data_IF_450983655994
#
_entry.id   IF_450983655994
#
_cell.length_a   1.000
_cell.length_b   1.000
_cell.length_c   1.000
_cell.angle_alpha   90.00
_cell.angle_beta   90.00
_cell.angle_gamma   90.00
#
_symmetry.space_group_name_H-M   'P 1'
#
loop_
_entity.id
_entity.type
_entity.pdbx_description
1 polymer ?
#
# COMPACT_ATOMS: atom_id res chain seq x y z
N UNK A 1 -28.77 -7.17 -2.15
CA UNK A 1 -28.42 -8.15 -0.95
C UNK A 1 -28.62 -6.82 0.39
N UNK A 2 -29.65 -7.25 1.19
CA UNK A 2 -30.19 -6.28 2.48
C UNK A 2 -28.44 -5.99 3.37
N UNK A 3 -28.40 -4.76 3.64
CA UNK A 3 -27.44 -4.12 4.06
C UNK A 3 -27.90 -4.54 5.88
N UNK A 4 -27.51 -5.88 6.72
CA UNK A 4 -27.65 -6.05 7.95
C UNK A 4 -26.62 -6.94 8.51
N UNK A 5 -25.91 -6.94 7.98
CA UNK A 5 -24.35 -7.74 8.40
C UNK A 5 -23.58 -7.02 9.36
N UNK A 6 -23.21 -6.15 9.30
CA UNK A 6 -22.34 -5.36 10.23
C UNK A 6 -22.78 -5.11 11.99
N UNK A 7 -21.82 -5.67 12.57
CA UNK A 7 -21.52 -5.33 14.51
C UNK A 7 -20.86 -4.74 14.69
N UNK A 8 -21.66 -4.51 15.86
CA UNK A 8 -20.56 -3.23 16.84
C UNK A 8 -19.74 -3.63 17.93
N UNK A 9 -18.95 -2.99 18.17
CA UNK A 9 -17.93 -3.41 19.68
C UNK A 9 -18.80 -3.05 20.94
N UNK A 10 -20.02 -2.89 20.69
CA UNK A 10 -21.10 -2.85 21.96
C UNK A 10 -21.28 -4.48 22.13
N UNK A 11 -21.10 -5.49 21.44
CA UNK A 11 -21.49 -6.88 21.26
C UNK A 11 -20.45 -7.57 21.87
N UNK A 12 -19.10 -7.42 22.08
CA UNK A 12 -17.81 -7.65 22.82
C UNK A 12 -18.06 -8.09 24.32
N UNK A 13 -17.92 -8.85 25.26
CA UNK A 13 -17.27 -8.86 26.39
C UNK A 13 -16.78 -7.58 26.76
N UNK A 14 -17.01 -7.31 27.89
CA UNK A 14 -16.44 -6.01 28.55
C UNK A 14 -14.88 -5.69 28.19
N UNK A 15 -14.59 -6.11 28.63
CA UNK A 15 -13.05 -6.36 28.97
C UNK A 15 -12.14 -6.11 27.33
N UNK A 16 -12.78 -7.06 26.39
CA UNK A 16 -12.85 -7.32 24.80
C UNK A 16 -13.02 -5.67 24.53
N UNK A 17 -14.00 -5.13 24.94
CA UNK A 17 -14.93 -4.31 24.50
C UNK A 17 -13.98 -2.79 24.76
N UNK A 18 -13.49 -3.01 26.06
CA UNK A 18 -12.78 -1.81 26.85
C UNK A 18 -11.19 -1.71 25.68
N UNK A 19 -10.53 -2.89 26.14
CA UNK A 19 -9.50 -3.27 25.04
C UNK A 19 -8.87 -2.61 23.43
N UNK A 20 -10.60 -2.89 22.73
CA UNK A 20 -10.24 -1.85 21.51
C UNK A 20 -10.52 -0.58 21.61
N UNK A 21 -11.21 -0.24 22.58
CA UNK A 21 -11.65 1.17 22.59
C UNK A 21 -10.42 2.06 22.96
N UNK A 22 -9.63 1.75 24.02
CA UNK A 22 -8.43 2.35 24.54
C UNK A 22 -7.61 1.88 22.90
N UNK A 23 -7.09 0.95 22.14
CA UNK A 23 -6.58 0.78 21.27
C UNK A 23 -7.01 2.21 20.31
N UNK A 24 -8.59 2.27 19.98
CA UNK A 24 -8.41 3.07 18.51
C UNK A 24 -8.47 4.81 19.59
N UNK A 25 -8.06 4.69 20.56
CA UNK A 25 -8.54 6.08 21.23
C UNK A 25 -6.91 6.69 21.31
N UNK A 26 -5.95 5.60 21.77
CA UNK A 26 -5.00 5.85 21.65
C UNK A 26 -3.98 5.87 20.40
N UNK A 27 -4.74 5.84 19.63
CA UNK A 27 -3.99 6.08 18.01
C UNK A 27 -4.71 7.50 17.57
N UNK A 28 -5.98 7.68 17.82
CA UNK A 28 -6.98 8.89 17.46
C UNK A 28 -5.60 9.89 18.56
N UNK A 29 -5.10 9.79 19.49
CA UNK A 29 -4.72 10.67 20.30
C UNK A 29 -2.86 11.05 19.38
N UNK A 30 -2.62 10.53 18.49
CA UNK A 30 -1.41 10.76 18.14
C UNK A 30 -1.51 12.21 16.81
N UNK A 31 -0.77 12.77 16.84
CA UNK A 31 -0.66 13.77 16.21
C UNK A 31 -0.49 13.26 14.44
N UNK A 32 -0.29 11.93 14.13
CA UNK A 32 -0.07 11.62 12.68
C UNK A 32 -1.62 11.15 12.21
N UNK A 33 -2.42 10.35 13.62
CA UNK A 33 -3.63 10.63 13.02
C UNK A 33 -4.29 12.10 12.71
N UNK A 34 -4.26 13.02 13.64
CA UNK A 34 -4.50 14.39 13.61
C UNK A 34 -4.88 14.70 12.20
N UNK A 35 -3.47 14.94 11.86
CA UNK A 35 -3.20 15.51 10.83
C UNK A 35 -3.16 14.80 9.63
N UNK A 36 -3.95 13.50 9.55
CA UNK A 36 -4.30 12.14 8.25
C UNK A 36 -5.71 12.66 8.00
N UNK A 37 -6.16 12.92 9.22
CA UNK A 37 -7.66 13.14 9.18
C UNK A 37 -8.28 14.33 9.01
N UNK A 38 -7.48 15.33 9.01
CA UNK A 38 -7.84 16.65 8.58
C UNK A 38 -7.28 17.22 7.21
N UNK A 39 -6.34 16.49 6.54
CA UNK A 39 -6.43 16.21 5.77
C UNK A 39 -8.12 15.77 4.36
N UNK A 40 -8.14 14.94 4.87
CA UNK A 40 -9.70 14.20 4.41
C UNK A 40 -10.34 15.11 4.89
N UNK A 41 -10.40 16.18 5.91
CA UNK A 41 -11.96 17.08 6.14
C UNK A 41 -11.36 18.26 5.34
N UNK A 42 -10.05 18.77 4.71
CA UNK A 42 -9.88 19.73 4.00
C UNK A 42 -10.03 19.36 2.67
N UNK A 43 -10.24 18.08 2.10
CA UNK A 43 -10.69 17.49 0.54
C UNK A 43 -9.15 17.35 -0.26
N UNK A 44 -8.06 18.21 0.06
CA UNK A 44 -7.01 17.47 -0.59
C UNK A 44 -5.72 17.30 0.57
N UNK A 45 -4.77 16.34 0.35
CA UNK A 45 -3.69 15.41 0.12
C UNK A 45 -2.46 17.11 0.51
N UNK A 46 -1.51 17.02 1.60
CA UNK A 46 -0.63 18.62 1.11
C UNK A 46 0.18 17.86 0.00
N UNK A 47 1.16 18.88 -0.38
CA UNK A 47 1.44 18.78 -1.60
C UNK A 47 2.92 17.79 -1.35
N UNK A 48 3.41 17.86 -0.01
CA UNK A 48 4.66 17.21 0.12
C UNK A 48 4.20 15.78 0.64
N UNK A 49 2.69 15.14 0.91
CA UNK A 49 2.46 14.52 1.29
C UNK A 49 1.89 13.55 -0.02
N UNK A 50 0.89 14.14 -0.87
CA UNK A 50 0.82 13.74 -2.38
C UNK A 50 1.68 13.54 -3.20
N UNK A 51 3.52 13.82 -2.67
CA UNK A 51 4.55 13.64 -3.81
C UNK A 51 5.17 12.44 -2.90
N UNK A 52 5.08 11.95 -1.39
CA UNK A 52 5.32 10.67 -1.03
C UNK A 52 4.62 9.74 -0.93
N UNK A 53 4.41 9.88 -1.48
CA UNK A 53 3.33 8.60 -2.58
C UNK A 53 4.27 7.74 -3.52
N UNK A 54 4.39 6.46 -3.63
CA UNK A 54 5.03 5.65 -3.96
C UNK A 54 5.02 5.62 -5.87
N UNK A 55 5.41 5.59 -6.61
CA UNK A 55 4.62 5.39 -8.02
C UNK A 55 3.56 6.93 -8.52
N UNK A 56 3.92 7.89 -7.49
CA UNK A 56 2.64 9.25 -7.85
C UNK A 56 3.07 9.27 -9.39
N UNK A 57 1.56 9.83 -9.60
CA UNK A 57 1.52 10.10 -11.07
C UNK A 57 1.18 11.70 -11.70
N UNK A 58 1.56 12.43 -9.93
CA UNK A 58 1.90 13.58 -10.27
C UNK A 58 2.47 14.22 -10.99
N UNK A 59 2.93 15.38 -11.81
CA UNK A 59 3.55 15.74 -12.68
C UNK A 59 3.93 17.38 -11.92
N UNK A 60 4.96 17.90 -12.51
CA UNK A 60 6.07 19.03 -11.26
C UNK A 60 5.48 19.80 -11.68
N UNK A 61 4.07 20.58 -12.60
CA UNK A 61 3.14 21.32 -13.03
C UNK A 61 1.81 21.21 -12.10
N UNK A 62 1.58 20.56 -11.28
CA UNK A 62 0.10 20.10 -10.64
C UNK A 62 -0.46 21.00 -9.57
N UNK A 63 -1.90 21.43 -9.88
CA UNK A 63 -1.90 22.25 -9.23
C UNK A 63 -1.64 22.25 -7.46
N UNK A 64 -1.76 20.66 -7.25
CA UNK A 64 -1.56 20.65 -5.99
C UNK A 64 -0.20 20.84 -5.21
N UNK A 65 0.66 21.28 -5.87
CA UNK A 65 2.08 21.87 -5.49
C UNK A 65 1.73 22.87 -4.71
N UNK A 66 0.82 23.83 -5.04
CA UNK A 66 0.70 25.13 -3.96
C UNK A 66 -0.26 24.85 -2.60
N UNK A 67 -0.48 23.46 -2.91
CA UNK A 67 -1.36 22.87 -1.53
C UNK A 67 -0.06 22.72 -0.44
N UNK A 68 0.48 23.58 0.43
CA UNK A 68 1.80 23.81 1.35
C UNK A 68 0.80 23.32 2.67
N UNK A 69 -0.16 24.01 2.97
CA UNK A 69 -0.76 23.99 4.35
C UNK A 69 -2.26 23.24 4.39
N UNK A 70 -3.03 22.82 5.30
CA UNK A 70 -4.10 22.98 5.66
C UNK A 70 -4.77 24.38 5.65
N UNK A 71 -6.00 23.90 5.14
CA UNK A 71 -6.73 24.92 4.81
C UNK A 71 -7.42 25.57 6.31
N UNK A 72 -8.30 26.65 6.30
CA UNK A 72 -8.66 27.17 7.50
C UNK A 72 -9.47 26.55 8.41
N UNK A 73 -9.90 26.01 9.52
CA UNK A 73 -10.51 24.97 10.07
C UNK A 73 -10.59 23.73 9.83
N UNK A 74 -9.89 23.12 8.79
CA UNK A 74 -9.53 21.59 8.87
C UNK A 74 -8.91 20.67 9.76
N UNK A 75 -8.44 21.81 10.41
CA UNK A 75 -7.33 20.95 11.91
C UNK A 75 -8.37 21.27 13.04
N UNK A 76 -8.91 22.03 13.28
CA UNK A 76 -9.72 22.38 14.38
C UNK A 76 -11.32 21.25 14.31
N UNK A 77 -11.45 21.20 13.15
CA UNK A 77 -12.64 20.34 12.84
C UNK A 77 -12.47 18.63 12.40
N UNK A 78 -11.09 18.02 12.87
CA UNK A 78 -10.39 17.12 12.95
C UNK A 78 -10.33 17.12 14.57
N UNK A 79 -9.84 18.03 15.41
CA UNK A 79 -9.96 18.08 16.97
C UNK A 79 -11.16 17.50 17.56
N UNK A 80 -12.26 18.60 16.82
CA UNK A 80 -13.60 18.41 17.46
C UNK A 80 -14.28 16.93 17.44
N UNK A 81 -13.58 16.12 15.84
CA UNK A 81 -14.03 15.16 15.33
C UNK A 81 -13.45 14.10 16.26
N UNK A 82 -12.18 14.18 16.97
CA UNK A 82 -11.87 13.26 17.63
C UNK A 82 -11.93 13.64 19.21
N UNK A 83 -12.29 14.39 19.64
CA UNK A 83 -12.98 14.58 20.69
C UNK A 83 -14.50 14.15 21.14
N UNK A 84 -14.72 14.40 19.74
CA UNK A 84 -16.40 13.71 20.09
C UNK A 84 -16.86 12.38 19.81
N UNK A 85 -15.53 12.39 18.87
CA UNK A 85 -15.68 10.24 18.61
C UNK A 85 -16.04 9.36 19.31
N UNK A 86 -17.72 8.88 19.02
CA UNK A 86 -17.86 7.50 20.13
C UNK A 86 -17.27 6.32 19.06
N UNK A 87 -16.18 5.13 19.56
CA UNK A 87 -16.02 4.13 18.71
C UNK A 87 -17.05 3.15 19.33
N UNK A 88 -17.94 3.46 19.53
CA UNK A 88 -19.04 2.35 19.68
C UNK A 88 -20.28 2.45 18.78
N UNK A 89 -19.95 3.60 17.70
CA UNK A 89 -20.63 3.75 16.59
C UNK A 89 -19.94 3.27 15.19
N UNK A 90 -18.73 2.74 15.58
CA UNK A 90 -18.41 1.55 14.23
C UNK A 90 -18.57 0.56 14.28
N UNK A 91 -18.73 0.01 12.87
CA UNK A 91 -19.26 -1.06 12.40
C UNK A 91 -18.07 -1.88 11.79
N UNK A 92 -17.64 -3.18 12.06
CA UNK A 92 -16.92 -4.46 11.89
C UNK A 92 -17.38 -5.54 11.19
N UNK A 93 -16.59 -6.31 10.50
CA UNK A 93 -17.33 -7.26 9.65
C UNK A 93 -17.75 -8.68 11.37
N UNK A 94 -18.41 -9.12 10.99
CA UNK A 94 -18.87 -9.74 12.37
C UNK A 94 -18.30 -11.22 12.15
N UNK A 95 -17.20 -11.59 10.96
CA UNK A 95 -16.57 -13.01 11.24
C UNK A 95 -15.30 -12.61 11.78
N UNK A 96 -14.67 -11.34 11.87
CA UNK A 96 -13.46 -10.55 12.40
C UNK A 96 -13.87 -10.19 14.34
N UNK A 97 -14.90 -9.32 13.80
CA UNK A 97 -15.77 -8.79 15.49
C UNK A 97 -16.06 -10.32 16.33
N UNK A 98 -16.62 -11.72 15.75
CA UNK A 98 -16.48 -12.66 16.54
C UNK A 98 -14.74 -13.43 16.59
N UNK A 99 -14.17 -13.05 16.16
CA UNK A 99 -12.89 -13.68 16.03
C UNK A 99 -12.18 -13.22 17.21
N UNK A 100 -11.97 -11.61 17.16
CA UNK A 100 -11.42 -11.41 18.35
C UNK A 100 -12.43 -11.60 19.49
N UNK A 101 -13.65 -11.72 19.60
CA UNK A 101 -14.36 -11.96 20.93
C UNK A 101 -14.11 -13.26 21.50
N UNK A 102 -13.67 -14.12 20.42
CA UNK A 102 -13.98 -15.78 21.46
C UNK A 102 -12.50 -15.74 21.51
N UNK A 103 -11.40 -14.59 21.20
CA UNK A 103 -10.35 -15.07 21.67
C UNK A 103 -9.29 -14.81 23.45
N UNK A 104 -8.79 -15.61 23.43
CA UNK A 104 -7.96 -15.44 24.82
C UNK A 104 -7.52 -14.79 24.87
N UNK A 105 -7.26 -13.83 26.00
CA UNK A 105 -6.66 -12.41 25.92
C UNK A 105 -5.28 -12.54 26.47
N UNK A 106 -4.74 -13.10 26.80
CA UNK A 106 -3.38 -13.66 26.88
C UNK A 106 -2.52 -14.43 25.13
N UNK A 107 -3.61 -14.83 24.49
CA UNK A 107 -3.41 -15.31 23.13
C UNK A 107 -2.53 -14.47 21.96
N UNK A 108 -1.86 -14.69 21.25
CA UNK A 108 -1.02 -14.11 20.12
C UNK A 108 -2.77 -13.77 19.18
N UNK A 109 -3.32 -14.53 19.09
CA UNK A 109 -4.37 -14.35 18.38
C UNK A 109 -5.33 -13.14 18.89
N UNK A 110 -5.36 -13.10 19.85
CA UNK A 110 -6.31 -12.08 20.59
C UNK A 110 -5.33 -10.60 20.22
N UNK A 111 -4.02 -11.14 19.89
CA UNK A 111 -2.72 -9.91 19.97
C UNK A 111 -3.67 -9.67 18.29
N UNK A 112 -3.44 -9.93 17.05
CA UNK A 112 -3.34 -10.51 16.16
C UNK A 112 -4.82 -9.58 15.84
N UNK A 113 -5.97 -10.16 16.41
CA UNK A 113 -7.35 -9.42 16.10
C UNK A 113 -7.43 -8.13 16.51
N UNK A 114 -6.63 -7.67 17.45
CA UNK A 114 -6.66 -6.32 18.39
C UNK A 114 -5.77 -5.56 16.94
N UNK A 115 -4.73 -5.92 16.28
CA UNK A 115 -4.23 -5.24 15.51
C UNK A 115 -5.55 -5.07 14.48
N UNK A 116 -6.01 -6.03 13.37
CA UNK A 116 -6.63 -5.97 12.26
C UNK A 116 -8.23 -5.25 12.71
N UNK A 117 -8.69 -5.32 14.01
CA UNK A 117 -10.11 -4.69 14.24
C UNK A 117 -9.59 -2.89 14.35
N UNK A 118 -7.92 -2.94 15.28
CA UNK A 118 -7.84 -1.30 15.28
C UNK A 118 -7.45 -0.56 14.07
N UNK A 119 -6.57 -1.42 13.04
CA UNK A 119 -6.48 -0.75 11.54
C UNK A 119 -7.87 -0.80 10.42
N UNK A 120 -8.42 -2.14 11.02
CA UNK A 120 -10.19 -1.76 10.63
C UNK A 120 -11.07 -0.44 10.75
N UNK A 121 -10.57 -0.04 12.63
CA UNK A 121 -11.25 1.43 12.47
C UNK A 121 -10.74 2.32 12.11
N UNK A 122 -9.62 2.39 11.99
CA UNK A 122 -9.12 3.43 11.27
C UNK A 122 -9.41 3.69 9.78
N UNK A 123 -9.52 2.61 8.89
CA UNK A 123 -10.12 2.83 7.95
C UNK A 123 -11.26 3.28 7.44
N UNK A 124 -12.26 2.93 8.37
CA UNK A 124 -13.56 3.22 8.54
C UNK A 124 -14.19 4.71 9.30
N UNK A 125 -13.14 4.97 9.73
CA UNK A 125 -12.66 6.38 10.54
C UNK A 125 -12.32 7.27 8.96
N UNK A 126 -11.77 6.73 8.21
CA UNK A 126 -11.17 7.69 7.17
C UNK A 126 -12.20 7.81 5.74
N UNK A 127 -13.28 6.87 5.42
CA UNK A 127 -14.22 6.05 4.86
C UNK A 127 -15.39 7.12 5.05
N UNK A 128 -15.55 7.10 6.91
CA UNK A 128 -16.69 8.22 7.17
C UNK A 128 -16.38 9.78 6.56
N UNK A 129 -15.11 10.05 7.40
CA UNK A 129 -14.59 11.42 7.45
C UNK A 129 -15.06 11.43 5.59
N UNK A 130 -14.46 10.99 5.08
CA UNK A 130 -14.70 11.44 3.23
C UNK A 130 -16.43 11.23 2.85
N UNK A 131 -16.58 10.47 3.45
CA UNK A 131 -18.39 10.84 2.89
C UNK A 131 -19.04 11.18 3.36
N UNK A 132 -18.73 12.10 4.78
CA UNK A 132 -19.14 13.47 5.18
C UNK A 132 -19.31 14.13 3.80
N UNK A 133 -18.42 14.64 3.33
CA UNK A 133 -17.94 15.78 2.46
C UNK A 133 -17.68 16.77 2.97
N UNK A 134 -17.11 17.40 3.78
CA UNK A 134 -16.78 18.18 4.42
C UNK A 134 -16.20 19.30 3.64
N UNK A 135 -15.32 19.18 2.67
CA UNK A 135 -14.16 20.02 2.02
C UNK A 135 -14.05 21.28 2.18
N UNK A 136 -13.55 21.41 2.88
CA UNK A 136 -13.23 22.83 3.67
C UNK A 136 -11.64 23.53 2.79
N UNK A 137 -11.55 23.20 1.77
CA UNK A 137 -10.77 23.51 0.69
C UNK A 137 -11.14 24.85 0.21
N UNK A 138 -9.92 25.95 0.49
CA UNK A 138 -9.91 26.55 0.43
C UNK A 138 -9.21 26.77 -1.05
N UNK A 139 -9.93 27.36 -2.66
CA UNK A 139 -9.15 27.13 -3.97
C UNK A 139 -7.97 28.03 -3.63
N UNK A 140 -7.75 28.94 -3.24
CA UNK A 140 -6.82 29.88 -3.29
C UNK A 140 -5.30 29.47 -2.95
N UNK A 141 -5.39 28.03 -1.85
CA UNK A 141 -4.45 27.21 -2.28
C UNK A 141 -3.91 26.11 -2.94
N UNK A 142 -4.37 26.64 -4.13
CA UNK A 142 -4.65 25.09 -5.21
C UNK A 142 -4.67 26.06 -6.58
N UNK A 143 -3.90 27.44 -6.77
CA UNK A 143 -4.14 27.92 -8.11
C UNK A 143 -5.77 28.50 -8.54
N UNK A 144 -6.58 28.80 -7.57
CA UNK A 144 -8.05 28.59 -7.82
C UNK A 144 -8.65 27.40 -8.08
N UNK A 145 -8.48 26.64 -7.55
CA UNK A 145 -8.78 25.37 -8.62
C UNK A 145 -10.06 24.06 -7.00
N UNK A 146 -10.92 23.98 -7.13
CA UNK A 146 -11.56 23.01 -6.26
C UNK A 146 -11.22 21.90 -5.70
N UNK A 147 -11.41 20.99 -5.01
CA UNK A 147 -10.79 19.36 -5.03
C UNK A 147 -10.67 18.71 -6.34
N UNK A 148 -12.10 18.36 -6.87
CA UNK A 148 -12.45 18.29 -8.00
C UNK A 148 -11.93 18.45 -8.77
N UNK A 149 -11.08 19.58 -9.11
CA UNK A 149 -10.51 19.76 -10.62
C UNK A 149 -9.09 19.65 -10.18
N UNK A 150 -8.51 19.93 -8.86
CA UNK A 150 -7.19 19.63 -8.49
C UNK A 150 -6.82 17.99 -9.03
N UNK A 151 -7.86 17.10 -8.24
CA UNK A 151 -7.96 15.84 -8.68
C UNK A 151 -8.07 15.20 -9.61
N UNK A 152 -8.70 16.05 -10.77
CA UNK A 152 -8.48 15.55 -11.88
C UNK A 152 -8.16 15.67 -13.23
N UNK A 153 -7.20 17.14 -12.56
CA UNK A 153 -6.57 17.74 -13.35
C UNK A 153 -5.12 16.55 -13.77
N UNK A 154 -5.55 16.73 -15.87
CA UNK A 154 -4.53 16.34 -16.43
C UNK A 154 -4.00 17.79 -17.06
N UNK A 155 -2.60 17.34 -17.22
CA UNK A 155 -1.40 18.14 -18.21
C UNK A 155 -2.38 17.88 -19.60
N UNK A 156 -2.10 19.37 -20.36
CA UNK A 156 -2.33 19.25 -21.80
C UNK A 156 -1.62 18.43 -23.23
N UNK A 157 -2.43 18.04 -23.88
CA UNK A 157 -1.64 17.06 -24.56
C UNK A 157 -0.57 17.42 -25.25
N UNK A 158 0.82 16.93 -24.81
CA UNK A 158 1.91 16.98 -25.80
C UNK A 158 2.44 15.51 -26.53
N UNK A 159 3.99 15.46 -26.63
CA UNK A 159 4.54 14.32 -27.28
C UNK A 159 4.68 13.28 -25.90
N UNK A 160 4.11 13.36 -24.99
CA UNK A 160 4.41 12.52 -23.37
C UNK A 160 3.51 11.31 -23.09
N UNK A 161 3.49 10.34 -23.19
CA UNK A 161 1.92 10.25 -22.91
C UNK A 161 1.14 10.45 -21.44
N UNK A 162 -0.05 10.05 -22.00
CA UNK A 162 -1.03 11.02 -21.12
C UNK A 162 -0.95 10.02 -19.50
N UNK A 163 -0.89 10.48 -18.66
CA UNK A 163 -1.37 9.87 -17.22
C UNK A 163 -2.65 9.94 -17.23
N UNK A 164 -3.42 9.28 -16.62
CA UNK A 164 -4.79 9.22 -16.25
C UNK A 164 -4.59 9.81 -14.41
N UNK A 165 -4.95 10.36 -14.08
CA UNK A 165 -5.08 10.39 -12.70
C UNK A 165 -6.06 9.53 -12.12
N UNK A 166 -6.07 9.61 -10.78
CA UNK A 166 -6.49 8.52 -9.58
C UNK A 166 -8.37 9.41 -9.44
N UNK A 167 -9.27 8.69 -9.04
CA UNK A 167 -10.31 9.26 -8.76
C UNK A 167 -10.61 9.79 -7.17
N UNK A 168 -9.17 9.83 -6.77
CA UNK A 168 -8.99 10.71 -5.34
C UNK A 168 -7.58 10.89 -5.91
N UNK A 169 -6.65 11.76 -4.80
CA UNK A 169 -4.96 12.13 -4.60
C UNK A 169 -5.27 11.31 -3.25
N UNK A 170 -5.54 11.14 -2.62
CA UNK A 170 -5.54 9.77 -1.30
C UNK A 170 -5.34 8.74 -1.51
N UNK A 171 -4.55 8.19 -2.17
CA UNK A 171 -4.07 6.99 -2.89
C UNK A 171 -2.81 6.08 -2.26
N UNK A 172 -3.42 5.20 -1.90
CA UNK A 172 -2.70 3.82 -1.46
C UNK A 172 -2.28 3.01 -2.94
N UNK A 173 -1.38 3.09 -3.57
CA UNK A 173 -0.90 2.35 -5.16
C UNK A 173 -1.41 1.26 -5.34
N UNK A 174 -1.25 0.24 -4.43
CA UNK A 174 -1.96 -1.13 -4.40
C UNK A 174 -3.25 -1.26 -4.10
N UNK A 175 -3.97 -0.44 -3.48
CA UNK A 175 -5.22 -0.62 -3.26
C UNK A 175 -6.21 0.28 -3.88
N UNK A 176 -6.12 -0.14 -5.46
CA UNK A 176 -7.09 1.07 -6.58
C UNK A 176 -8.60 0.31 -7.15
N UNK A 177 -8.99 -0.41 -6.49
CA UNK A 177 -10.00 -1.91 -7.09
C UNK A 177 -11.04 -1.42 -6.63
N UNK A 178 -11.25 0.18 -6.55
CA UNK A 178 -12.48 0.88 -5.81
C UNK A 178 -14.03 0.68 -6.59
N UNK A 179 -14.31 0.38 -7.86
CA UNK A 179 -14.61 -0.39 -8.49
C UNK A 179 -15.45 -1.77 -7.80
N UNK A 180 -14.73 -2.49 -6.97
CA UNK A 180 -15.00 -3.75 -6.05
C UNK A 180 -15.09 -3.82 -4.85
N UNK A 181 -14.88 -2.35 -4.23
CA UNK A 181 -15.01 -2.03 -3.01
C UNK A 181 -16.40 -1.74 -2.32
N UNK A 182 -16.47 -2.35 -1.24
CA UNK A 182 -18.32 -1.88 -0.87
C UNK A 182 -18.27 -0.45 -0.39
N UNK A 183 -17.89 0.68 0.02
CA UNK A 183 -17.04 2.19 -0.38
C UNK A 183 -17.04 2.85 -1.53
N UNK A 184 -16.58 2.39 -2.03
CA UNK A 184 -16.16 2.46 -3.94
C UNK A 184 -14.80 3.56 -3.63
N UNK A 185 -14.90 4.69 -3.55
CA UNK A 185 -14.01 5.20 -3.43
C UNK A 185 -13.15 5.97 -2.20
N UNK A 186 -14.35 5.58 -1.38
CA UNK A 186 -13.94 6.04 0.05
C UNK A 186 -13.01 4.84 0.82
N UNK A 187 -12.99 3.70 0.30
CA UNK A 187 -12.24 2.66 0.69
C UNK A 187 -11.04 2.75 0.20
N UNK A 188 -10.52 3.34 -0.74
CA UNK A 188 -9.17 3.85 -0.90
C UNK A 188 -8.65 5.07 -0.43
N UNK A 189 -8.95 5.62 0.08
CA UNK A 189 -8.99 6.70 1.18
C UNK A 189 -8.74 6.13 2.50
N UNK A 190 -9.34 5.25 2.79
CA UNK A 190 -9.63 4.14 4.16
C UNK A 190 -7.73 3.42 4.15
N UNK A 191 -7.57 3.02 2.69
CA UNK A 191 -6.15 2.64 2.73
C UNK A 191 -5.19 3.51 2.77
N UNK A 192 -5.17 4.73 2.33
CA UNK A 192 -4.31 5.71 2.38
C UNK A 192 -4.07 6.40 3.52
N UNK A 193 -4.98 6.49 4.50
CA UNK A 193 -5.40 6.93 5.99
C UNK A 193 -4.54 5.87 6.72
N UNK A 194 -4.93 4.36 6.42
CA UNK A 194 -4.23 3.39 7.28
C UNK A 194 -2.39 3.58 6.82
N UNK A 195 -2.21 3.63 5.45
CA UNK A 195 -0.85 3.56 5.24
C UNK A 195 -0.10 5.19 5.75
N UNK A 196 -0.42 6.23 5.98
CA UNK A 196 -0.48 7.50 6.43
C UNK A 196 0.15 7.07 8.16
N UNK A 197 -1.12 6.68 8.84
CA UNK A 197 -1.18 6.17 10.45
C UNK A 197 -0.17 5.12 10.74
N UNK A 198 -0.36 4.45 10.04
CA UNK A 198 0.45 2.84 10.58
C UNK A 198 1.69 2.71 9.72
N UNK A 199 2.18 3.06 8.94
CA UNK A 199 3.26 3.52 8.11
C UNK A 199 3.23 2.31 6.98
N UNK A 200 2.05 1.59 6.83
CA UNK A 200 1.58 0.79 5.85
C UNK A 200 0.16 0.31 5.66
N UNK A 201 -0.65 -0.48 4.71
CA UNK A 201 -2.18 -1.31 5.28
C UNK A 201 -1.17 -2.50 5.94
N UNK A 202 -1.73 -2.66 6.64
CA UNK A 202 -1.78 -4.41 7.46
C UNK A 202 -2.31 -5.43 6.81
N UNK A 203 -1.42 -6.31 6.92
CA UNK A 203 -2.23 -7.21 5.91
C UNK A 203 -1.98 -8.63 6.91
N UNK A 204 -2.39 -9.87 7.38
CA UNK A 204 -2.79 -11.01 7.67
C UNK A 204 -2.50 -12.58 6.93
N UNK A 205 -1.49 -13.07 7.40
CA UNK A 205 -1.35 -14.54 7.06
C UNK A 205 -2.28 -15.31 7.08
N UNK A 206 -3.13 -16.12 6.16
CA UNK A 206 -4.23 -16.57 6.03
C UNK A 206 -3.74 -18.29 5.77
N UNK A 207 -2.41 -18.50 5.60
CA UNK A 207 -1.85 -19.73 5.12
C UNK A 207 -2.28 -20.64 5.81
N UNK A 208 -2.33 -20.55 6.98
CA UNK A 208 -2.86 -22.04 8.31
C UNK A 208 -3.95 -21.03 9.50
N UNK A 209 -5.00 -22.13 10.00
CA UNK A 209 -5.74 -21.35 10.71
C UNK A 209 -4.57 -21.31 11.81
N UNK A 210 -5.83 -19.97 12.85
CA UNK A 210 -4.90 -19.01 13.68
C UNK A 210 -5.88 -20.21 15.27
N UNK A 211 -5.06 -21.60 14.87
CA UNK A 211 -5.75 -22.96 16.06
C UNK A 211 -3.89 -22.75 16.89
N UNK A 212 -4.02 -23.16 18.06
CA UNK A 212 -3.05 -23.37 19.00
C UNK A 212 -1.42 -23.85 18.96
N UNK A 213 -0.85 -23.61 19.96
CA UNK A 213 0.53 -23.04 20.01
C UNK A 213 1.59 -24.44 19.55
N UNK A 214 1.00 -25.08 18.60
CA UNK A 214 1.99 -26.02 17.72
C UNK A 214 2.03 -25.76 16.81
N UNK A 215 1.89 -24.43 16.21
CA UNK A 215 2.17 -24.01 14.44
C UNK A 215 2.31 -22.66 15.34
N UNK A 216 3.26 -22.03 15.21
CA UNK A 216 3.31 -20.04 15.67
C UNK A 216 2.49 -19.75 14.74
N UNK A 217 1.23 -19.08 15.58
CA UNK A 217 0.64 -17.91 14.27
C UNK A 217 1.37 -17.54 13.53
N UNK A 218 0.48 -16.92 12.29
CA UNK A 218 1.86 -16.27 11.18
C UNK A 218 1.68 -14.92 11.44
N UNK A 219 2.18 -14.37 10.92
CA UNK A 219 2.39 -12.25 11.70
C UNK A 219 1.99 -11.79 10.73
N UNK A 220 1.72 -10.40 11.78
CA UNK A 220 1.42 -9.12 10.79
C UNK A 220 2.60 -9.14 9.35
N UNK A 221 1.90 -8.41 8.64
CA UNK A 221 2.45 -7.75 7.51
C UNK A 221 2.36 -6.28 7.30
N UNK A 222 3.10 -5.46 7.04
CA UNK A 222 2.66 -4.04 6.12
C UNK A 222 2.76 -3.84 4.92
N UNK A 223 2.11 -3.22 4.36
CA UNK A 223 2.42 -2.90 2.48
C UNK A 223 2.41 -1.27 3.20
N UNK A 224 3.82 -0.71 2.26
CA UNK A 224 4.15 0.79 2.72
C UNK A 224 3.83 0.94 1.36
N UNK A 225 3.49 2.33 1.02
CA UNK A 225 3.21 3.31 -0.07
C UNK A 225 3.96 4.45 -0.18
N UNK A 226 5.09 4.99 1.02
CA UNK A 226 5.76 5.95 0.88
C UNK A 226 7.33 5.83 -0.29
N UNK A 227 7.16 6.86 -0.67
CA UNK A 227 8.14 6.79 -2.10
C UNK A 227 9.44 6.32 -2.14
N UNK A 228 10.25 6.36 -0.89
CA UNK A 228 11.50 6.21 -0.39
C UNK A 228 11.66 4.90 0.95
N UNK A 229 10.26 4.01 0.64
CA UNK A 229 10.69 2.67 1.80
C UNK A 229 10.68 1.22 0.90
N UNK A 230 9.58 0.96 0.50
CA UNK A 230 9.59 -0.14 -0.43
C UNK A 230 8.47 -0.30 -1.06
N UNK A 231 8.08 -0.81 -2.18
CA UNK A 231 7.02 -1.51 -2.68
C UNK A 231 6.67 -2.95 -2.44
N UNK A 232 7.72 -3.58 -1.51
CA UNK A 232 7.43 -5.15 -0.68
C UNK A 232 6.70 -4.71 -0.02
N UNK A 233 5.48 -5.96 0.28
CA UNK A 233 5.27 -6.61 1.51
C UNK A 233 6.03 -6.99 2.95
N UNK A 234 6.05 -6.45 3.32
CA UNK A 234 7.25 -6.90 4.67
C UNK A 234 6.50 -7.43 5.75
N UNK A 235 6.81 -8.37 6.38
CA UNK A 235 6.98 -9.19 7.98
C UNK A 235 7.31 -7.87 8.77
N UNK A 236 6.28 -8.00 9.73
CA UNK A 236 6.44 -7.32 11.31
C UNK A 236 7.47 -7.84 11.93
N UNK A 237 8.59 -7.16 12.58
CA UNK A 237 8.84 -7.95 13.54
C UNK A 237 7.99 -8.36 14.87
N UNK A 238 9.10 -9.46 15.96
CA UNK A 238 8.18 -9.82 16.54
C UNK A 238 8.27 -7.97 18.09
N UNK A 239 9.82 -7.50 17.69
CA UNK A 239 10.05 -6.31 18.83
C UNK A 239 8.61 -5.59 17.93
N UNK A 240 8.86 -4.96 16.57
CA UNK A 240 7.95 -4.21 16.10
C UNK A 240 6.54 -4.06 16.37
N UNK A 241 5.93 -5.29 16.53
CA UNK A 241 4.51 -6.04 17.29
C UNK A 241 4.22 -5.90 18.52
N UNK A 242 4.92 -6.41 19.02
CA UNK A 242 5.28 -6.03 20.73
C UNK A 242 5.54 -4.55 21.09
N UNK A 243 6.25 -3.61 20.50
CA UNK A 243 5.77 -2.04 20.22
C UNK A 243 4.36 -1.78 20.45
N UNK A 244 4.18 -2.12 19.45
CA UNK A 244 2.79 -1.63 18.85
C UNK A 244 1.45 -2.52 19.63
N UNK A 245 1.42 -3.46 20.10
CA UNK A 245 0.30 -3.60 21.33
C UNK A 245 0.99 -3.08 22.64
N UNK A 246 1.84 -2.80 23.07
CA UNK A 246 1.89 -2.13 23.91
C UNK A 246 2.06 -0.71 24.10
N UNK A 247 2.02 -0.15 22.68
CA UNK A 247 1.12 1.19 22.72
C UNK A 247 -0.44 0.66 22.89
N UNK A 248 -1.03 0.12 21.95
CA UNK A 248 -2.61 -0.02 22.02
C UNK A 248 -3.03 -0.18 23.36
N UNK A 249 -2.34 -0.89 23.97
CA UNK A 249 -2.77 -1.51 25.24
C UNK A 249 -2.50 -0.58 26.42
N UNK A 250 -1.46 0.16 26.54
CA UNK A 250 -0.58 1.49 27.39
C UNK A 250 -2.46 1.73 28.14
N UNK A 251 -2.44 2.14 29.53
CA UNK A 251 -3.04 2.47 30.55
C UNK A 251 -3.17 4.22 30.72
N UNK A 252 -1.60 4.47 29.81
CA UNK A 252 -1.21 5.52 30.30
C UNK A 252 -1.44 7.13 29.45
N UNK A 253 -2.04 6.58 28.30
CA UNK A 253 -2.40 6.96 26.90
C UNK A 253 -1.00 7.19 26.58
N UNK A 254 -0.82 7.44 25.45
CA UNK A 254 0.69 8.02 24.74
C UNK A 254 1.19 8.69 25.97
N UNK A 255 1.94 8.01 26.70
CA UNK A 255 2.77 8.74 27.78
C UNK A 255 3.64 9.89 27.30
N UNK A 256 3.84 10.69 28.16
CA UNK A 256 5.11 11.90 28.32
C UNK A 256 6.30 11.48 27.53
N UNK A 257 6.19 9.98 26.86
CA UNK A 257 7.65 10.01 26.01
C UNK A 257 7.71 11.37 25.00
N UNK A 258 9.30 11.32 24.64
CA UNK A 258 9.32 12.37 23.77
C UNK A 258 8.70 12.76 22.70
N UNK A 259 8.03 11.37 21.90
CA UNK A 259 7.38 11.12 21.11
C UNK A 259 6.08 11.13 21.08
N UNK A 260 4.48 12.10 20.62
CA UNK A 260 3.59 12.02 20.64
C UNK A 260 3.15 11.19 19.89
N UNK A 261 3.31 10.18 19.01
CA UNK A 261 3.09 9.28 18.13
C UNK A 261 3.10 8.20 18.75
N UNK A 262 3.74 8.11 19.64
CA UNK A 262 4.22 6.16 20.04
C UNK A 262 5.09 5.43 18.93
N UNK A 263 5.00 4.62 18.52
CA UNK A 263 5.86 3.60 17.76
C UNK A 263 5.35 4.03 16.18
N UNK A 264 4.18 4.72 16.49
CA UNK A 264 3.90 5.28 14.74
C UNK A 264 4.46 6.29 14.06
N UNK A 265 5.19 7.01 12.78
CA UNK A 265 4.54 5.30 11.82
C UNK A 265 5.49 4.29 11.77
N UNK A 266 5.45 2.60 11.89
CA UNK A 266 6.07 1.44 11.49
C UNK A 266 6.50 1.52 9.78
N UNK A 267 7.34 2.17 9.41
CA UNK A 267 7.82 1.91 8.70
C UNK A 267 8.97 0.83 8.12
N UNK A 268 8.86 -0.32 7.38
CA UNK A 268 9.78 -1.05 7.18
C UNK A 268 11.12 -0.70 6.85
N UNK A 269 12.34 -1.67 7.70
CA UNK A 269 13.48 -1.44 6.84
C UNK A 269 15.02 -2.13 7.09
N UNK A 270 16.25 -2.50 6.65
CA UNK A 270 16.42 -3.44 6.12
C UNK A 270 16.44 -4.69 6.61
N UNK A 271 16.44 -4.34 8.41
CA UNK A 271 15.95 -5.60 9.00
C UNK A 271 14.80 -6.21 8.89
N UNK A 272 13.53 -5.83 7.96
CA UNK A 272 12.62 -6.55 7.72
C UNK A 272 12.83 -7.41 6.35
N UNK A 273 13.43 -8.68 7.03
CA UNK A 273 14.09 -9.50 6.26
C UNK A 273 13.33 -10.37 4.89
N UNK A 274 11.94 -10.35 6.17
CA UNK A 274 10.81 -11.47 5.19
C UNK A 274 9.87 -10.36 4.40
N UNK A 275 10.67 -10.78 2.69
CA UNK A 275 9.73 -9.86 2.15
C UNK A 275 8.43 -10.55 0.86
N UNK A 276 7.20 -10.06 0.40
CA UNK A 276 6.51 -10.93 -0.17
C UNK A 276 6.28 -9.99 -1.44
N UNK A 277 6.38 -10.42 -2.63
CA UNK A 277 5.90 -9.65 -3.81
C UNK A 277 4.71 -9.37 -3.42
N UNK A 278 4.01 -8.21 -4.29
CA UNK A 278 2.30 -7.64 -3.97
C UNK A 278 1.90 -9.03 -4.79
N UNK A 279 2.11 -9.45 -6.00
CA UNK A 279 1.43 -10.55 -6.82
C UNK A 279 1.35 -12.25 -6.32
N UNK A 280 2.48 -12.45 -5.29
CA UNK A 280 2.19 -13.38 -4.54
C UNK A 280 1.61 -13.49 -3.41
N UNK A 281 1.50 -12.00 -2.93
CA UNK A 281 0.58 -12.05 -1.53
C UNK A 281 -0.55 -12.94 -1.38
N UNK A 282 -1.13 -13.22 -1.96
CA UNK A 282 -2.62 -13.07 -1.84
C UNK A 282 -2.58 -14.88 -2.72
N UNK A 283 -2.04 -15.45 -4.00
CA UNK A 283 -2.65 -16.92 -4.37
C UNK A 283 -1.36 -17.44 -4.01
N UNK A 284 -0.07 -17.44 -3.39
CA UNK A 284 0.70 -18.10 -3.14
C UNK A 284 0.60 -18.06 -1.66
N UNK A 285 1.09 -16.70 -0.86
CA UNK A 285 1.42 -16.48 0.61
C UNK A 285 -0.10 -16.54 1.24
N UNK A 286 -1.37 -16.59 0.91
CA UNK A 286 -2.58 -15.97 1.51
C UNK A 286 -2.67 -15.11 2.39
N UNK A 287 -1.60 -13.88 2.30
CA UNK A 287 -1.64 -12.54 2.73
C UNK A 287 -2.34 -11.79 2.35
N UNK A 288 -3.62 -10.87 3.07
CA UNK A 288 -4.59 -10.05 2.41
C UNK A 288 -5.20 -10.11 4.22
N UNK A 289 -5.88 -8.66 3.71
CA UNK A 289 -6.62 -8.51 4.97
C UNK A 289 -8.15 -8.96 4.55
N UNK A 290 -8.42 -7.87 3.15
CA UNK A 290 -9.48 -8.95 2.43
C UNK A 290 -8.93 -9.64 1.26
N UNK A 291 -9.73 -10.53 0.32
CA UNK A 291 -9.36 -11.40 -0.60
C UNK A 291 -10.36 -10.68 -1.90
N UNK A 292 -10.66 -9.72 -1.47
CA UNK A 292 -11.31 -8.43 -2.89
C UNK A 292 -10.64 -7.15 -3.15
N UNK A 293 -9.68 -6.71 -2.08
CA UNK A 293 -8.58 -5.61 -1.97
C UNK A 293 -8.09 -5.70 -3.10
N UNK A 294 -7.55 -6.30 -3.49
CA UNK A 294 -6.27 -6.39 -4.62
C UNK A 294 -7.24 -7.00 -6.16
N UNK A 295 -7.48 -6.67 -7.21
CA UNK A 295 -7.57 -7.44 -8.67
C UNK A 295 -6.85 -8.62 -8.32
N UNK A 296 -7.09 -9.99 -7.92
CA UNK A 296 -7.14 -10.98 -8.24
C UNK A 296 -6.97 -11.07 -9.95
N UNK A 297 -6.08 -10.71 -11.15
CA UNK A 297 -6.57 -10.93 -12.43
C UNK A 297 -7.30 -12.45 -13.06
N UNK A 298 -8.25 -12.08 -13.30
CA UNK A 298 -9.38 -13.16 -13.36
C UNK A 298 -8.33 -14.77 -13.82
N UNK A 299 -7.42 -14.34 -14.71
CA UNK A 299 -6.51 -15.47 -15.32
C UNK A 299 -5.91 -16.02 -13.57
N UNK A 300 -5.42 -15.45 -12.99
CA UNK A 300 -5.06 -16.30 -11.94
C UNK A 300 -5.59 -17.20 -11.32
N UNK A 301 -7.01 -17.39 -11.04
CA UNK A 301 -7.32 -18.48 -11.34
C UNK A 301 -7.40 -19.95 -11.98
N UNK A 302 -6.35 -19.66 -12.95
CA UNK A 302 -5.63 -20.89 -13.22
C UNK A 302 -4.83 -21.69 -12.63
N UNK A 303 -5.03 -22.49 -11.84
CA UNK A 303 -4.58 -24.03 -11.22
C UNK A 303 -3.23 -23.72 -10.83
N UNK A 304 -2.57 -24.42 -9.87
CA UNK A 304 -1.06 -24.71 -9.96
C UNK A 304 -0.67 -25.71 -11.08
N UNK A 305 -0.07 -25.56 -11.59
CA UNK A 305 0.72 -26.65 -12.81
C UNK A 305 0.51 -26.44 -14.35
N UNK A 306 -0.13 -25.21 -14.71
CA UNK A 306 -0.31 -25.31 -16.99
C UNK A 306 -0.17 -23.68 -16.69
N UNK A 307 1.08 -23.59 -16.68
CA UNK A 307 1.61 -22.07 -17.19
C UNK A 307 1.87 -21.94 -18.50
N UNK A 308 0.92 -21.08 -19.22
CA UNK A 308 1.54 -20.27 -20.31
C UNK A 308 2.64 -18.99 -20.06
N UNK A 309 3.72 -18.89 -20.42
CA UNK A 309 4.70 -17.81 -19.84
C UNK A 309 4.14 -16.71 -20.24
N UNK A 310 4.43 -15.62 -19.04
CA UNK A 310 3.67 -14.29 -18.97
C UNK A 310 3.87 -13.20 -20.62
N UNK A 311 5.18 -13.61 -21.55
CA UNK A 311 5.00 -13.37 -22.78
C UNK A 311 4.18 -13.97 -23.51
N UNK A 312 3.59 -14.95 -23.51
CA UNK A 312 2.76 -15.55 -24.57
C UNK A 312 0.91 -15.03 -23.86
N UNK A 313 1.19 -14.92 -22.97
CA UNK A 313 -0.71 -13.63 -22.15
C UNK A 313 -0.51 -12.25 -22.43
N UNK A 314 0.76 -11.90 -22.34
CA UNK A 314 1.28 -10.38 -23.31
C UNK A 314 0.68 -10.33 -24.18
N UNK A 315 1.19 -10.92 -25.29
CA UNK A 315 1.54 -10.89 -26.36
C UNK A 315 -0.07 -10.79 -27.20
N UNK A 316 -0.81 -11.76 -26.46
CA UNK A 316 -2.64 -11.90 -26.72
C UNK A 316 -3.24 -10.91 -26.26
N UNK A 317 -2.91 -9.85 -24.94
CA UNK A 317 -3.58 -8.68 -24.86
C UNK A 317 -3.11 -7.45 -26.02
N UNK A 318 -2.26 -7.46 -26.50
CA UNK A 318 -1.71 -6.73 -27.19
C UNK A 318 -2.55 -6.86 -28.32
N UNK A 319 -2.07 -7.77 -29.13
CA UNK A 319 -2.93 -8.23 -30.33
C UNK A 319 -4.43 -8.18 -30.02
N UNK A 320 -5.15 -8.06 -28.78
CA UNK A 320 -6.52 -7.54 -28.71
C UNK A 320 -6.70 -6.04 -28.34
N UNK A 321 -5.64 -5.81 -28.02
CA UNK A 321 -5.71 -4.22 -27.81
C UNK A 321 -5.74 -3.21 -28.94
N UNK A 322 -4.71 -4.11 -29.24
CA UNK A 322 -4.37 -3.41 -30.84
C UNK A 322 -5.68 -3.42 -32.13
N UNK A 323 -6.26 -4.49 -31.99
CA UNK A 323 -7.30 -4.97 -32.76
C UNK A 323 -8.18 -3.63 -32.38
N UNK A 324 -8.52 -3.07 -31.01
CA UNK A 324 -9.74 -2.20 -30.83
C UNK A 324 -9.07 -0.48 -30.65
N UNK A 325 -7.80 -0.86 -30.61
CA UNK A 325 -7.11 0.68 -31.32
C UNK A 325 -5.64 0.47 -31.80
N UNK A 326 -5.23 0.68 -33.10
CA UNK A 326 -4.03 0.64 -33.62
C UNK A 326 -3.32 1.84 -33.22
N UNK A 327 -1.86 1.58 -32.59
CA UNK A 327 -0.86 2.21 -32.57
C UNK A 327 -0.70 3.48 -31.39
N UNK A 328 -2.04 2.68 -30.64
CA UNK A 328 -1.75 3.66 -28.87
C UNK A 328 -0.69 3.72 -28.50
N UNK A 329 0.58 2.41 -28.60
CA UNK A 329 1.61 1.74 -27.66
C UNK A 329 2.51 1.50 -28.25
N UNK A 330 3.09 2.32 -29.22
CA UNK A 330 4.12 2.59 -30.41
C UNK A 330 5.36 2.46 -29.59
N UNK A 331 5.53 3.31 -28.37
CA UNK A 331 6.71 3.28 -27.85
C UNK A 331 7.01 2.08 -26.79
N UNK A 332 6.21 0.96 -26.78
CA UNK A 332 5.46 -0.36 -25.97
C UNK A 332 6.49 -1.29 -26.79
N UNK A 333 6.65 -1.38 -28.20
CA UNK A 333 6.81 -2.19 -29.11
C UNK A 333 8.69 -1.98 -29.04
N UNK A 334 9.39 -0.36 -29.42
CA UNK A 334 10.64 -0.38 -28.80
C UNK A 334 11.10 -0.76 -27.40
N UNK A 335 10.27 -0.64 -26.40
CA UNK A 335 10.69 -1.48 -24.96
C UNK A 335 10.99 -2.90 -24.98
N UNK A 336 9.83 -3.25 -25.69
CA UNK A 336 10.11 -5.03 -25.63
C UNK A 336 11.02 -5.32 -26.51
N UNK A 337 11.16 -4.59 -27.76
CA UNK A 337 12.24 -5.59 -28.76
C UNK A 337 13.97 -5.38 -27.94
N UNK A 338 14.09 -4.00 -27.59
CA UNK A 338 15.60 -3.54 -26.38
C UNK A 338 15.61 -4.82 -25.17
N UNK A 339 14.01 -4.96 -24.32
CA UNK A 339 14.55 -5.73 -23.37
C UNK A 339 14.52 -7.51 -23.53
N UNK A 340 13.84 -7.98 -24.59
CA UNK A 340 13.82 -9.19 -25.22
C UNK A 340 14.84 -9.75 -25.73
N UNK A 341 15.78 -9.18 -26.73
CA UNK A 341 17.21 -8.74 -27.42
C UNK A 341 17.94 -9.07 -26.22
N UNK A 342 18.13 -8.07 -25.68
CA UNK A 342 19.31 -7.42 -24.76
C UNK A 342 19.33 -8.55 -23.32
N UNK A 343 18.10 -9.21 -22.89
CA UNK A 343 18.00 -9.72 -21.59
C UNK A 343 18.34 -11.37 -22.04
N UNK A 344 17.80 -11.55 -23.62
CA UNK A 344 18.27 -12.81 -23.70
C UNK A 344 20.07 -12.75 -24.60
N UNK A 345 20.37 -11.96 -24.67
CA UNK A 345 21.93 -12.50 -25.07
C UNK A 345 22.43 -11.99 -23.53
N UNK A 346 22.23 -11.50 -22.71
CA UNK A 346 23.00 -11.45 -21.41
C UNK A 346 22.90 -12.68 -20.74
N UNK A 347 22.02 -13.23 -20.55
CA UNK A 347 21.64 -14.47 -20.29
C UNK A 347 22.21 -15.37 -21.30
N UNK A 348 22.28 -16.06 -21.92
CA UNK A 348 23.31 -16.44 -23.11
C UNK A 348 24.94 -16.86 -22.88
N UNK A 349 25.13 -15.13 -22.75
CA UNK A 349 26.59 -14.59 -22.51
C UNK A 349 27.16 -15.13 -21.45
N UNK A 350 26.22 -14.91 -19.95
CA UNK A 350 26.98 -15.05 -18.50
C UNK A 350 26.80 -16.86 -18.22
N UNK A 351 25.66 -17.39 -18.85
CA UNK A 351 26.04 -18.94 -18.76
C UNK A 351 26.64 -19.16 -19.48
N UNK A 352 27.28 -18.96 -20.80
CA UNK A 352 28.17 -19.83 -21.78
C UNK A 352 29.68 -19.19 -21.23
N UNK A 353 30.12 -17.79 -20.34
CA UNK A 353 30.48 -17.65 -19.37
C UNK A 353 31.50 -18.52 -17.71
N UNK A 354 30.16 -18.69 -17.33
CA UNK A 354 29.89 -19.54 -16.27
C UNK A 354 30.34 -20.92 -16.65
N UNK A 355 29.66 -21.62 -17.82
CA UNK A 355 30.15 -23.11 -18.04
C UNK A 355 31.85 -23.28 -18.62
N UNK A 356 32.32 -21.94 -19.40
CA UNK A 356 33.78 -21.69 -19.42
C UNK A 356 34.76 -21.81 -18.60
N UNK A 357 34.03 -21.49 -17.04
CA UNK A 357 35.03 -20.88 -16.11
C UNK A 357 35.70 -22.20 -15.80
N UNK A 358 37.07 -21.58 -15.01
CA UNK A 358 37.95 -23.19 -14.90
C UNK A 358 37.16 -23.58 -13.38
N UNK A 359 37.32 -24.87 -12.80
CA UNK A 359 36.45 -25.36 -11.77
C UNK A 359 37.23 -24.50 -10.48
N UNK A 360 38.39 -23.70 -10.36
CA UNK A 360 38.91 -23.15 -9.34
C UNK A 360 37.61 -21.87 -8.91
N UNK A 361 36.65 -21.40 -9.54
CA UNK A 361 35.82 -20.34 -9.72
C UNK A 361 34.60 -20.82 -9.16
N UNK A 362 34.20 -22.19 -9.12
CA UNK A 362 32.88 -23.17 -8.57
C UNK A 362 33.68 -23.37 -7.01
N UNK A 363 34.95 -23.57 -6.33
CA UNK A 363 35.31 -23.84 -5.29
C UNK A 363 35.60 -23.37 -4.38
N UNK A 364 35.31 -21.61 -5.19
CA UNK A 364 35.77 -20.17 -4.43
C UNK A 364 34.21 -19.70 -3.87
N UNK A 365 33.63 -20.16 -5.16
CA UNK A 365 32.57 -18.64 -5.41
C UNK A 365 31.33 -19.48 -4.49
N UNK A 366 30.57 -19.24 -4.13
CA UNK A 366 28.82 -19.76 -3.24
C UNK A 366 27.59 -20.10 -4.33
N UNK A 367 27.73 -21.36 -4.40
CA UNK A 367 26.61 -21.42 -5.22
C UNK A 367 25.08 -21.06 -5.28
N UNK A 368 24.72 -20.70 -3.89
CA UNK A 368 23.95 -19.46 -3.54
C UNK A 368 23.94 -18.17 -4.23
N UNK A 369 25.41 -17.89 -4.15
CA UNK A 369 25.57 -16.13 -4.50
C UNK A 369 25.75 -16.33 -6.01
N UNK A 370 25.92 -17.72 -6.84
CA UNK A 370 25.88 -17.46 -8.10
C UNK A 370 24.73 -17.71 -9.18
N UNK A 371 23.95 -18.75 -8.00
CA UNK A 371 22.23 -18.46 -8.41
C UNK A 371 21.08 -17.06 -7.98
N UNK A 372 21.81 -16.35 -7.02
CA UNK A 372 21.57 -15.34 -6.32
C UNK A 372 21.52 -14.42 -7.71
N UNK A 373 22.95 -14.57 -8.94
CA UNK A 373 23.17 -13.85 -9.59
C UNK A 373 22.50 -14.03 -10.89
N UNK A 374 21.97 -15.22 -11.36
CA UNK A 374 21.15 -15.49 -12.25
C UNK A 374 19.83 -15.40 -12.34
N UNK A 375 18.96 -14.90 -11.00
CA UNK A 375 17.87 -15.01 -10.71
C UNK A 375 17.74 -13.13 -10.37
N UNK A 376 18.24 -13.05 -9.39
CA UNK A 376 17.98 -11.33 -8.88
C UNK A 376 18.94 -10.57 -8.97
N UNK A 377 20.17 -10.54 -9.65
CA UNK A 377 21.31 -9.45 -10.38
C UNK A 377 20.19 -9.31 -11.90
N UNK A 378 20.00 -10.80 -12.79
CA UNK A 378 19.30 -10.54 -13.98
C UNK A 378 18.23 -10.11 -14.47
N UNK A 379 17.41 -9.88 -13.18
CA UNK A 379 16.17 -9.80 -13.20
C UNK A 379 16.28 -8.03 -12.63
N UNK A 380 16.96 -7.43 -11.83
CA UNK A 380 17.43 -6.02 -12.01
C UNK A 380 17.64 -5.57 -13.22
N UNK A 381 18.54 -6.16 -14.05
CA UNK A 381 19.27 -5.36 -15.58
C UNK A 381 18.09 -5.42 -16.48
N UNK A 382 16.82 -6.91 -16.67
CA UNK A 382 16.00 -7.07 -17.32
C UNK A 382 15.03 -5.90 -17.37
N UNK A 383 14.56 -5.56 -15.82
CA UNK A 383 13.57 -4.52 -15.10
C UNK A 383 13.84 -3.26 -14.86
N UNK A 384 14.73 -3.17 -14.21
CA UNK A 384 15.39 -1.52 -13.67
C UNK A 384 16.19 -1.04 -14.42
N UNK A 385 16.83 -1.49 -15.19
CA UNK A 385 18.01 -0.87 -16.38
C UNK A 385 17.31 -0.37 -17.14
N UNK A 386 16.39 -0.79 -17.99
CA UNK A 386 15.60 -0.09 -19.50
C UNK A 386 14.67 1.01 -18.46
N UNK A 387 14.18 0.80 -17.57
CA UNK A 387 13.74 2.04 -16.65
C UNK A 387 14.48 3.39 -16.09
N UNK A 388 15.41 2.66 -16.04
CA UNK A 388 16.88 4.00 -16.03
C UNK A 388 17.12 4.02 -17.17
N UNK A 389 17.24 3.94 -18.25
CA UNK A 389 17.57 4.37 -19.33
C UNK A 389 16.49 5.14 -20.09
N UNK A 390 15.16 5.29 -19.60
CA UNK A 390 14.40 6.07 -19.93
C UNK A 390 14.65 7.11 -19.16
N UNK A 391 14.28 7.03 -17.96
CA UNK A 391 14.46 8.06 -17.06
C UNK A 391 16.11 9.22 -17.64
N UNK A 392 17.16 8.65 -17.72
CA UNK A 392 17.99 9.04 -17.96
C UNK A 392 18.42 9.75 -19.84
N UNK A 393 18.03 8.95 -20.38
CA UNK A 393 17.47 9.44 -21.43
C UNK A 393 16.35 10.65 -21.70
N UNK A 394 15.56 10.89 -20.90
CA UNK A 394 14.85 12.35 -20.42
C UNK A 394 15.91 13.31 -19.69
N UNK A 395 16.36 13.21 -19.02
CA UNK A 395 17.35 14.02 -18.72
C UNK A 395 18.39 14.32 -19.41
N UNK A 396 19.24 13.35 -20.41
CA UNK A 396 20.18 13.86 -21.24
C UNK A 396 19.74 14.99 -22.37
N UNK A 397 18.78 14.84 -22.77
CA UNK A 397 18.19 15.69 -23.62
C UNK A 397 18.08 16.84 -22.87
N UNK A 398 18.16 17.26 -21.95
CA UNK A 398 17.85 19.11 -21.20
C UNK A 398 19.49 19.35 -21.31
N UNK A 399 20.67 18.67 -21.64
CA UNK A 399 21.92 18.91 -21.73
C UNK A 399 22.71 19.14 -22.55
N UNK A 400 21.94 18.86 -23.86
CA UNK A 400 22.41 18.86 -25.35
C UNK A 400 21.81 20.12 -25.76
N UNK A 401 20.69 20.61 -25.66
CA UNK A 401 19.76 21.82 -26.29
C UNK A 401 19.71 22.84 -25.31
N UNK A 402 20.84 23.90 -25.21
CA UNK A 402 21.38 25.06 -25.21
C UNK A 402 22.58 25.84 -25.79
#
# INVERSE_FOLDING_TARGET
MTPSHYQTIAELGEVHRQTIVRAITSVLATDLALWTYAQIIDGLPLSNIAWDTRGSRLVPWHPINSHETLCPGALEKAKSFRDEFDPNSLVFKPEVLQAFGSSERSSRTFSLRLLEMTTSALHNIAVHLFQLKTELHDPSTTDGLGPEAVTLWEREPDEWARIEPHATLFVQTHFLAYEKYPDGIADMVGYWAEDRITGGVLLFDHSQAWSDDKNPEPNAYTHPNRDKVTFRICQLLDDQQSQLLGFLTSKDGPGTTETHDGPLPMLPNLTNRVRVDQMDAIPVHQIYRDLWERPLDADQILKPGQGLAWPAIWIKWWSEANAVLPNRNVGMSLFIDVISNTAYLLHDDLLESTLRASYRLFTKTDVKGLTNRFSQDLELVDMELPVYVVNFGTGSRISITN
#
